data_IF_825372597188
#
_entry.id   IF_825372597188
#
_cell.length_a   1.000
_cell.length_b   1.000
_cell.length_c   1.000
_cell.angle_alpha   90.00
_cell.angle_beta   90.00
_cell.angle_gamma   90.00
#
_symmetry.space_group_name_H-M   'P 1'
#
loop_
_entity.id
_entity.type
_entity.pdbx_description
1 polymer ?
#
# COMPACT_ATOMS: atom_id res chain seq x y z
N UNK A 1 4.40 0.19 -2.87
CA UNK A 1 5.36 -0.17 -3.02
C UNK A 1 6.29 1.05 -2.33
N UNK A 2 7.48 0.58 -1.95
CA UNK A 2 8.28 2.21 -1.44
C UNK A 2 8.67 2.60 -2.44
N UNK A 3 9.50 3.84 -2.33
CA UNK A 3 10.27 4.77 -3.42
C UNK A 3 11.60 4.09 -4.10
N UNK A 4 12.42 3.64 -3.17
CA UNK A 4 12.69 2.78 -3.69
C UNK A 4 13.23 1.32 -4.81
N UNK A 5 12.19 0.60 -3.91
CA UNK A 5 11.35 -0.55 -4.58
C UNK A 5 11.15 0.09 -6.13
N UNK A 6 10.16 0.65 -6.13
CA UNK A 6 9.23 1.23 -7.12
C UNK A 6 10.41 2.11 -8.62
N UNK A 7 11.56 2.62 -8.37
CA UNK A 7 12.25 2.83 -8.89
C UNK A 7 13.25 1.88 -9.82
N UNK A 8 13.43 0.72 -8.72
CA UNK A 8 14.30 -0.42 -9.47
C UNK A 8 13.18 -1.44 -10.10
N UNK A 9 12.02 -1.11 -10.06
CA UNK A 9 10.84 -2.43 -10.62
C UNK A 9 10.69 -1.46 -12.33
N UNK A 10 10.38 0.29 -12.02
CA UNK A 10 10.36 1.10 -13.32
C UNK A 10 11.85 0.63 -14.18
N UNK A 11 12.83 1.15 -13.22
CA UNK A 11 13.96 0.57 -14.68
C UNK A 11 14.28 -0.31 -15.05
N UNK A 12 13.65 -1.28 -14.57
CA UNK A 12 13.58 -2.75 -15.10
C UNK A 12 12.78 -2.88 -15.92
N UNK A 13 11.35 -2.55 -16.27
CA UNK A 13 10.37 -2.57 -16.74
C UNK A 13 10.61 -1.86 -17.68
N UNK A 14 11.59 -0.83 -18.16
CA UNK A 14 12.33 -0.27 -18.86
C UNK A 14 13.08 -0.57 -20.21
N UNK A 15 13.53 -1.09 -19.98
CA UNK A 15 14.97 -2.11 -20.44
C UNK A 15 14.43 -3.70 -20.95
N UNK A 16 12.83 -3.96 -20.34
CA UNK A 16 12.04 -4.85 -21.12
C UNK A 16 11.26 -4.51 -22.00
N UNK A 17 10.44 -3.84 -22.15
CA UNK A 17 9.28 -2.97 -22.95
C UNK A 17 10.22 -1.90 -24.17
N UNK A 18 9.33 -2.69 -25.32
CA UNK A 18 10.21 -1.52 -26.63
C UNK A 18 9.07 -0.71 -27.24
N UNK A 19 9.94 0.02 -28.11
CA UNK A 19 8.97 1.38 -28.24
C UNK A 19 7.52 1.28 -28.85
N UNK A 20 7.13 0.24 -28.90
CA UNK A 20 5.81 0.39 -29.62
C UNK A 20 4.83 -0.36 -27.84
N UNK A 21 5.73 -1.03 -26.45
CA UNK A 21 4.73 -1.15 -25.83
C UNK A 21 4.25 -0.18 -24.63
N UNK A 22 3.76 -0.36 -24.09
CA UNK A 22 2.91 0.65 -23.03
C UNK A 22 2.56 -0.03 -21.70
N UNK A 23 2.76 1.00 -20.91
CA UNK A 23 2.74 0.27 -19.22
C UNK A 23 1.59 1.31 -19.02
N UNK A 24 0.59 0.72 -18.38
CA UNK A 24 -0.83 0.98 -17.53
C UNK A 24 -0.36 1.11 -15.97
N UNK A 25 -0.25 1.60 -15.32
CA UNK A 25 -0.15 2.45 -13.95
C UNK A 25 -1.44 3.48 -13.18
N UNK A 26 -2.34 2.61 -12.30
CA UNK A 26 -2.66 3.08 -11.42
C UNK A 26 -2.11 4.02 -10.16
N UNK A 27 -2.86 5.42 -9.87
CA UNK A 27 -1.73 5.91 -8.86
C UNK A 27 -3.10 6.63 -8.38
N UNK A 28 -2.98 6.55 -6.31
CA UNK A 28 -3.93 7.26 -6.04
C UNK A 28 -3.41 8.42 -5.36
N UNK A 29 -4.34 9.67 -5.74
CA UNK A 29 -3.54 10.64 -5.56
C UNK A 29 -3.58 11.50 -4.15
N UNK A 30 -2.49 12.59 -4.02
CA UNK A 30 -2.72 13.17 -3.08
C UNK A 30 -4.57 14.11 -2.80
N UNK A 31 -4.84 14.26 -1.79
CA UNK A 31 -6.16 15.02 -1.29
C UNK A 31 -6.13 15.21 0.38
N UNK A 32 -7.12 15.74 0.47
CA UNK A 32 -8.00 15.83 1.99
C UNK A 32 -7.45 15.19 2.81
N UNK A 33 -6.67 14.89 3.86
CA UNK A 33 -6.11 14.16 4.88
C UNK A 33 -7.69 13.89 5.64
N UNK A 34 -8.59 14.09 5.81
CA UNK A 34 -9.82 13.83 6.46
C UNK A 34 -10.44 13.02 5.63
N UNK A 35 -10.41 13.12 4.02
CA UNK A 35 -10.87 11.92 3.30
C UNK A 35 -10.31 10.66 3.10
N UNK A 36 -8.89 10.76 3.01
CA UNK A 36 -7.71 9.86 3.64
C UNK A 36 -8.51 8.75 4.72
N UNK A 37 -8.61 9.70 5.89
CA UNK A 37 -8.56 8.98 6.86
C UNK A 37 -9.82 8.43 6.99
N UNK A 38 -10.99 9.05 6.57
CA UNK A 38 -12.83 8.57 6.42
C UNK A 38 -12.19 7.28 5.51
N UNK A 39 -11.78 6.85 4.59
CA UNK A 39 -11.08 5.71 3.69
C UNK A 39 -10.96 4.47 4.38
N UNK A 40 -10.06 5.13 5.25
CA UNK A 40 -8.93 3.64 5.70
C UNK A 40 -9.66 3.34 7.19
N UNK A 41 -10.31 4.13 7.38
CA UNK A 41 -11.46 3.51 8.93
C UNK A 41 -12.61 3.12 8.74
N UNK A 42 -13.00 3.30 7.17
CA UNK A 42 -14.50 2.81 7.12
C UNK A 42 -14.55 0.76 7.16
N UNK A 43 -15.69 0.73 7.87
CA UNK A 43 -15.42 -0.30 8.52
C UNK A 43 -15.72 -1.92 7.64
N UNK A 44 -15.66 -1.50 6.18
CA UNK A 44 -14.89 -2.66 5.19
C UNK A 44 -14.03 -2.75 4.94
N UNK A 45 -13.05 -1.64 5.48
CA UNK A 45 -11.46 -1.91 5.47
C UNK A 45 -10.73 -2.22 6.91
N UNK A 46 -11.44 -1.90 7.86
CA UNK A 46 -11.37 -2.53 8.89
C UNK A 46 -11.22 -4.47 9.02
N UNK A 47 -12.83 -4.97 8.63
CA UNK A 47 -12.70 -6.24 7.98
C UNK A 47 -12.00 -6.52 7.38
N UNK A 48 -11.68 -5.98 6.37
CA UNK A 48 -10.28 -6.40 5.60
C UNK A 48 -9.10 -6.92 5.81
N UNK A 49 -8.61 -5.54 6.70
CA UNK A 49 -7.63 -5.75 7.63
C UNK A 49 -7.26 -6.92 8.75
N UNK A 50 -8.30 -7.34 9.37
CA UNK A 50 -8.26 -8.16 10.61
C UNK A 50 -8.55 -9.38 9.65
N UNK A 51 -9.23 -9.36 8.19
CA UNK A 51 -9.13 -10.66 7.63
C UNK A 51 -7.32 -11.23 6.73
N UNK A 52 -6.55 -10.38 7.06
CA UNK A 52 -5.22 -11.01 6.36
C UNK A 52 -5.01 -11.96 7.86
N UNK A 53 -4.95 -11.99 9.68
CA UNK A 53 -5.31 -12.23 10.21
C UNK A 53 -6.06 -13.83 10.12
N UNK A 54 -6.62 -14.17 10.15
CA UNK A 54 -7.37 -15.26 9.18
C UNK A 54 -6.66 -15.68 8.05
N UNK A 55 -6.19 -15.55 6.87
CA UNK A 55 -5.23 -16.08 6.35
C UNK A 55 -4.38 -16.42 6.61
N UNK A 56 -3.18 -15.52 7.75
CA UNK A 56 -2.12 -16.20 8.14
C UNK A 56 -2.59 -17.24 9.19
N UNK A 57 -3.93 -17.18 10.12
CA UNK A 57 -4.29 -18.89 10.61
C UNK A 57 -4.39 -19.27 9.50
N UNK A 58 -5.08 -19.78 8.67
CA UNK A 58 -5.03 -20.81 8.09
C UNK A 58 -4.26 -20.94 6.97
N UNK A 59 -3.20 -20.15 6.30
CA UNK A 59 -2.09 -20.60 5.91
C UNK A 59 -0.70 -21.27 6.36
N UNK A 60 -1.02 -20.44 7.29
CA UNK A 60 0.44 -20.98 8.42
C UNK A 60 0.18 -21.81 9.72
N UNK A 61 -0.72 -21.85 9.51
CA UNK A 61 -1.31 -22.51 10.86
C UNK A 61 -1.03 -21.70 12.05
N UNK A 62 -1.22 -20.15 11.97
CA UNK A 62 -0.77 -19.37 12.97
C UNK A 62 -2.01 -19.06 13.97
N UNK A 63 -2.33 -18.81 15.34
CA UNK A 63 -3.02 -18.77 16.55
C UNK A 63 -3.49 -17.41 16.97
N UNK A 64 -3.71 -16.40 15.68
CA UNK A 64 -4.46 -15.01 15.92
C UNK A 64 -5.89 -15.27 16.75
N UNK A 65 -5.96 -14.38 17.28
CA UNK A 65 -7.49 -13.90 17.82
C UNK A 65 -7.77 -12.24 17.28
N UNK A 66 -8.49 -12.36 16.13
CA UNK A 66 -9.22 -10.97 15.78
C UNK A 66 -9.75 -10.19 16.75
N UNK A 67 -10.27 -10.73 18.07
CA UNK A 67 -10.70 -10.00 18.99
C UNK A 67 -10.19 -8.81 19.68
N UNK A 68 -8.45 -9.02 19.05
CA UNK A 68 -7.37 -8.83 20.47
C UNK A 68 -6.82 -7.81 19.54
N UNK A 69 -7.20 -7.25 18.22
CA UNK A 69 -6.74 -6.55 17.57
C UNK A 69 -8.00 -5.97 17.31
N UNK A 70 -7.28 -4.27 16.92
CA UNK A 70 -8.15 -3.37 16.61
C UNK A 70 -7.32 -2.64 14.92
N UNK A 71 -8.03 -2.37 14.35
CA UNK A 71 -7.43 -1.75 12.48
C UNK A 71 -7.43 -0.15 13.18
N UNK A 72 -6.44 0.40 12.58
CA UNK A 72 -6.43 2.04 12.78
C UNK A 72 -5.66 2.66 10.81
N UNK A 73 -5.90 3.30 10.73
CA UNK A 73 -5.34 3.83 9.37
C UNK A 73 -4.99 5.41 9.54
N UNK A 74 -3.93 5.94 9.00
CA UNK A 74 -3.44 7.36 9.88
C UNK A 74 -3.06 7.62 8.72
N UNK A 75 -3.36 8.94 8.47
CA UNK A 75 -2.02 9.53 6.72
C UNK A 75 -0.97 10.28 7.49
N UNK A 76 0.06 9.72 6.93
CA UNK A 76 1.41 10.21 7.59
C UNK A 76 2.27 11.28 6.71
N UNK A 77 2.24 12.60 7.19
CA UNK A 77 2.35 13.95 6.11
C UNK A 77 3.95 13.79 5.33
N UNK A 78 4.69 13.21 6.07
CA UNK A 78 6.30 12.87 6.23
C UNK A 78 6.27 12.01 5.08
N UNK A 79 5.99 10.65 4.71
CA UNK A 79 5.84 9.58 4.31
C UNK A 79 5.51 10.00 2.87
N UNK A 80 4.22 10.53 3.09
CA UNK A 80 2.74 11.24 2.24
C UNK A 80 2.18 9.84 1.89
N UNK A 81 2.37 8.87 3.11
CA UNK A 81 1.66 7.63 2.72
C UNK A 81 0.28 7.59 3.97
N UNK A 82 -0.27 7.01 3.66
CA UNK A 82 -1.67 5.80 4.30
C UNK A 82 -1.21 4.55 4.64
N UNK A 83 -0.64 4.63 6.42
CA UNK A 83 -0.45 3.92 6.88
C UNK A 83 -1.62 2.97 7.73
N UNK A 84 -1.75 1.44 7.55
CA UNK A 84 -2.47 0.81 8.31
C UNK A 84 -1.87 -0.41 9.52
N UNK A 85 -2.33 0.29 10.42
CA UNK A 85 -2.03 -1.28 11.59
C UNK A 85 -3.07 -1.94 12.37
N UNK A 86 -2.88 -3.40 12.67
CA UNK A 86 -3.40 -3.48 14.05
C UNK A 86 -2.52 -3.29 15.30
N UNK A 87 -3.55 -3.12 15.57
CA UNK A 87 -2.66 -3.08 17.04
C UNK A 87 -3.38 -3.99 18.02
N UNK A 88 -2.73 -4.31 18.95
CA UNK A 88 -2.61 -5.13 20.03
C UNK A 88 -3.21 -4.87 21.25
N UNK A 89 -4.89 -5.21 21.76
CA UNK A 89 -5.48 -4.68 22.75
C UNK A 89 -5.11 -5.28 24.17
N UNK A 90 -4.09 -6.16 24.25
CA UNK A 90 -3.64 -7.05 25.45
C UNK A 90 -1.69 -7.40 25.04
N UNK A 91 -1.33 -7.69 26.08
CA UNK A 91 -0.27 -8.75 25.91
C UNK A 91 -0.42 -9.96 25.93
N UNK A 92 -0.11 -10.62 24.68
CA UNK A 92 -0.62 -12.04 23.94
C UNK A 92 0.82 -12.21 23.41
N UNK A 93 1.09 -13.88 23.17
CA UNK A 93 1.83 -14.91 22.38
C UNK A 93 1.08 -14.91 21.13
N UNK A 94 1.58 -14.69 20.04
CA UNK A 94 1.09 -16.20 18.39
C UNK A 94 1.98 -16.34 18.29
N UNK A 95 1.26 -18.23 18.02
CA UNK A 95 2.45 -19.02 17.72
C UNK A 95 2.43 -19.18 16.13
N UNK A 96 3.45 -19.17 15.31
CA UNK A 96 3.38 -19.79 13.63
C UNK A 96 3.97 -20.99 13.32
N UNK A 97 2.85 -21.72 13.75
CA UNK A 97 3.42 -22.94 13.12
C UNK A 97 4.42 -23.74 11.88
N UNK A 98 3.57 -23.08 11.26
CA UNK A 98 4.54 -23.15 9.82
C UNK A 98 6.16 -22.96 9.92
N UNK A 99 6.81 -21.62 10.69
CA UNK A 99 8.07 -20.82 11.06
C UNK A 99 8.39 -21.36 12.48
N UNK A 100 7.42 -22.38 13.04
CA UNK A 100 7.83 -22.59 14.54
C UNK A 100 8.21 -21.84 15.09
N UNK A 101 7.46 -20.44 15.33
CA UNK A 101 7.95 -19.24 15.85
C UNK A 101 6.61 -18.96 16.75
N UNK A 102 7.06 -18.46 17.79
CA UNK A 102 6.18 -17.58 18.93
C UNK A 102 6.44 -15.73 18.42
N UNK A 103 5.73 -14.79 18.03
CA UNK A 103 5.57 -13.27 18.13
C UNK A 103 4.63 -13.28 19.63
N UNK A 104 5.37 -12.09 20.55
CA UNK A 104 5.46 -11.56 21.47
C UNK A 104 4.43 -10.34 21.07
N UNK A 105 3.67 -9.86 21.32
CA UNK A 105 2.82 -8.33 21.38
C UNK A 105 2.35 -7.57 22.90
N UNK A 106 2.99 -6.68 22.62
CA UNK A 106 2.51 -5.54 24.21
C UNK A 106 1.36 -4.78 23.79
N UNK A 107 0.65 -4.62 24.93
CA UNK A 107 -0.71 -3.92 24.63
C UNK A 107 -0.48 -2.49 23.65
N UNK A 108 -1.11 -2.66 22.89
CA UNK A 108 -1.26 -1.47 21.58
C UNK A 108 0.37 -1.55 20.97
N UNK A 109 0.99 -2.54 21.14
CA UNK A 109 1.82 -2.69 20.20
C UNK A 109 1.46 -2.59 18.48
N UNK A 110 2.18 -2.28 17.40
CA UNK A 110 1.38 -1.85 15.92
C UNK A 110 2.01 -3.42 15.20
N UNK A 111 1.06 -3.25 14.23
CA UNK A 111 1.32 -4.25 13.37
C UNK A 111 1.26 -3.63 12.31
N UNK A 112 1.93 -3.31 11.23
CA UNK A 112 1.80 -2.83 10.09
C UNK A 112 1.53 -3.50 9.08
N UNK A 113 0.02 -3.35 8.55
CA UNK A 113 -0.58 -4.39 7.03
C UNK A 113 -0.38 -4.28 5.98
N UNK A 114 -0.36 -2.26 5.71
CA UNK A 114 -0.16 -1.74 4.55
C UNK A 114 0.26 -0.28 4.23
N UNK A 115 0.70 0.35 3.53
CA UNK A 115 1.67 1.45 3.68
C UNK A 115 1.60 2.08 1.66
N UNK A 116 -0.06 2.87 1.86
CA UNK A 116 0.21 3.93 0.32
C UNK A 116 0.22 4.70 0.17
N UNK A 117 1.31 5.06 -0.78
CA UNK A 117 1.85 6.11 -0.81
C UNK A 117 0.80 7.16 -1.96
N UNK A 118 0.50 8.51 -1.46
CA UNK A 118 0.27 9.29 -2.62
C UNK A 118 0.39 10.53 -3.02
N UNK A 119 0.36 10.33 -4.53
CA UNK A 119 1.48 10.54 -5.50
C UNK A 119 0.13 12.57 -5.89
N UNK A 120 1.23 13.36 -6.71
CA UNK A 120 0.95 14.78 -7.30
C UNK A 120 0.87 14.13 -8.92
N UNK A 121 0.64 14.76 -9.66
CA UNK A 121 1.13 15.25 -11.27
C UNK A 121 2.30 15.10 -11.62
N UNK A 122 2.86 16.08 -11.07
CA UNK A 122 4.07 16.08 -11.20
C UNK A 122 5.20 15.18 -10.88
N UNK A 123 4.85 14.11 -9.64
CA UNK A 123 5.64 13.28 -9.28
C UNK A 123 5.42 11.98 -10.06
N UNK A 124 4.59 11.81 -10.84
CA UNK A 124 3.98 10.90 -11.45
C UNK A 124 4.86 11.12 -12.62
N UNK A 125 4.70 12.12 -13.63
CA UNK A 125 5.37 12.87 -14.37
C UNK A 125 6.52 12.85 -14.17
N UNK A 126 7.54 13.08 -13.27
CA UNK A 126 9.30 12.61 -12.36
C UNK A 126 9.63 11.45 -12.48
N UNK A 127 8.12 10.99 -12.12
CA UNK A 127 8.61 8.74 -11.83
C UNK A 127 8.93 8.14 -13.40
N UNK A 128 7.89 9.16 -14.17
CA UNK A 128 7.77 8.06 -15.32
C UNK A 128 9.04 8.61 -16.10
N UNK A 129 9.43 10.33 -16.02
CA UNK A 129 11.02 10.87 -16.94
C UNK A 129 12.02 9.64 -15.86
N UNK A 130 12.25 10.26 -15.11
CA UNK A 130 13.49 10.01 -13.67
C UNK A 130 13.78 8.08 -14.42
N UNK A 131 12.99 7.34 -14.85
CA UNK A 131 12.79 5.68 -14.97
C UNK A 131 12.81 5.95 -16.53
N UNK A 132 12.98 6.18 -17.76
CA UNK A 132 13.00 6.09 -18.77
C UNK A 132 12.01 5.89 -19.51
N UNK A 133 10.47 6.64 -19.00
CA UNK A 133 9.38 6.95 -19.56
C UNK A 133 8.96 8.05 -20.19
N UNK A 134 7.91 8.37 -20.99
CA UNK A 134 7.11 9.51 -20.61
C UNK A 134 5.85 9.28 -21.25
N UNK A 135 4.78 10.00 -19.98
CA UNK A 135 3.63 9.89 -19.90
C UNK A 135 3.20 10.41 -21.02
N UNK A 136 1.87 9.20 -21.60
CA UNK A 136 0.75 9.60 -22.53
C UNK A 136 -0.06 10.01 -22.52
N UNK A 137 -0.95 9.91 -21.22
CA UNK A 137 -2.13 10.13 -21.19
C UNK A 137 -2.49 9.96 -19.42
N UNK A 138 -3.11 10.98 -19.02
CA UNK A 138 -3.65 10.41 -17.25
C UNK A 138 -5.29 10.43 -18.00
N UNK A 139 -5.66 9.34 -17.48
CA UNK A 139 -7.50 9.02 -17.02
C UNK A 139 -7.87 9.05 -15.58
N UNK A 140 -8.82 10.28 -15.43
CA UNK A 140 -8.97 10.57 -14.46
C UNK A 140 -10.42 10.15 -14.21
N UNK A 141 -10.74 9.66 -12.56
CA UNK A 141 -12.15 9.69 -12.08
C UNK A 141 -12.50 10.80 -11.89
N UNK A 142 -14.28 10.76 -12.04
CA UNK A 142 -14.75 12.25 -11.67
C UNK A 142 -14.45 12.66 -10.64
N UNK A 143 -13.71 12.62 -9.47
CA UNK A 143 -13.49 13.28 -8.61
C UNK A 143 -12.07 13.69 -8.54
N UNK A 144 -11.46 13.16 -8.95
CA UNK A 144 -9.62 13.18 -9.65
C UNK A 144 -9.23 12.87 -8.31
N UNK A 145 -9.60 11.72 -7.69
CA UNK A 145 -8.89 10.91 -6.38
C UNK A 145 -7.63 9.96 -7.09
N UNK A 146 -8.50 9.46 -8.24
CA UNK A 146 -7.22 8.14 -8.62
C UNK A 146 -6.84 8.54 -9.77
N UNK A 147 -5.33 7.93 -10.82
CA UNK A 147 -5.45 7.99 -11.88
C UNK A 147 -4.96 7.32 -12.37
N UNK A 148 -5.32 6.59 -13.58
CA UNK A 148 -4.51 5.08 -14.81
C UNK A 148 -3.76 6.57 -15.23
N UNK A 149 -2.40 6.04 -15.49
CA UNK A 149 -1.67 6.61 -15.77
C UNK A 149 -0.87 5.87 -17.26
N UNK A 150 -0.81 6.41 -18.75
CA UNK A 150 -0.85 5.30 -19.26
C UNK A 150 1.11 5.89 -19.64
N UNK A 151 1.79 5.37 -19.97
CA UNK A 151 3.15 5.54 -19.83
C UNK A 151 4.02 4.63 -21.65
N UNK A 152 4.62 5.61 -22.28
CA UNK A 152 5.65 4.39 -22.99
C UNK A 152 7.05 5.26 -22.87
N UNK A 153 7.83 4.08 -23.37
CA UNK A 153 9.15 4.19 -23.25
C UNK A 153 9.59 5.23 -23.80
N UNK A 154 10.61 6.60 -23.40
CA UNK A 154 10.91 7.52 -24.04
C UNK A 154 11.91 6.78 -24.93
N UNK A 155 12.26 7.99 -25.92
CA UNK A 155 13.07 7.45 -27.10
C UNK A 155 14.55 7.53 -26.81
#
# INVERSE_FOLDING_TARGET
MDPGATRIFLETLSKSLGPKDYLLIGFDLMKNPKLLYSAYNHPLFEKLNLHLLDRINQVLGADFNKKYFVQEGQYNPITRAVESYLYSTRNQTVHIKALNKDYHFKTWEALQTEQSFKYTLEEIENLAFENGFKVVEHLFDSQKYFVDSIWKVAE
#
